data_IF_896440205130
#
_entry.id   IF_896440205130
#
_cell.length_a   1.000
_cell.length_b   1.000
_cell.length_c   1.000
_cell.angle_alpha   90.00
_cell.angle_beta   90.00
_cell.angle_gamma   90.00
#
_symmetry.space_group_name_H-M   'P 1'
#
loop_
_entity.id
_entity.type
_entity.pdbx_description
1 polymer ?
#
# COMPACT_ATOMS: atom_id res chain seq x y z
N UNK A 1 -7.05 29.69 -18.51
CA UNK A 1 -6.57 28.42 -18.54
C UNK A 1 -7.55 27.26 -18.10
N UNK A 2 -8.18 26.19 -18.68
CA UNK A 2 -9.03 25.42 -17.92
C UNK A 2 -7.95 24.64 -17.00
N UNK A 3 -8.67 25.24 -15.95
CA UNK A 3 -7.60 24.44 -14.64
C UNK A 3 -7.69 22.94 -15.02
N UNK A 4 -6.15 22.53 -15.07
CA UNK A 4 -5.97 20.50 -14.79
C UNK A 4 -7.19 20.13 -13.87
N UNK A 5 -7.43 19.03 -14.45
CA UNK A 5 -8.55 18.11 -13.74
C UNK A 5 -8.31 17.82 -12.29
N UNK A 6 -8.88 18.44 -10.98
CA UNK A 6 -8.38 18.56 -9.60
C UNK A 6 -8.84 16.70 -9.34
N UNK A 7 -7.64 16.21 -9.04
CA UNK A 7 -7.63 14.96 -8.80
C UNK A 7 -8.76 14.26 -7.51
N UNK A 8 -9.53 13.41 -8.00
CA UNK A 8 -11.18 12.95 -7.12
C UNK A 8 -10.53 12.59 -5.82
N UNK A 9 -9.24 12.65 -5.46
CA UNK A 9 -8.65 12.19 -4.18
C UNK A 9 -7.90 13.49 -3.59
N UNK A 10 -8.19 13.85 -2.30
CA UNK A 10 -7.62 15.18 -1.38
C UNK A 10 -7.33 14.29 -0.31
N UNK A 11 -5.37 14.30 -0.29
CA UNK A 11 -4.80 13.98 0.71
C UNK A 11 -4.47 15.58 1.04
N UNK A 12 -4.40 15.87 2.81
CA UNK A 12 -3.84 16.84 3.76
C UNK A 12 -3.33 16.36 4.86
N UNK A 13 -2.60 17.43 5.03
CA UNK A 13 -1.56 17.26 6.53
C UNK A 13 -2.90 17.36 7.07
N UNK A 14 -2.55 17.01 8.12
CA UNK A 14 -3.45 16.68 9.39
C UNK A 14 -2.52 16.28 10.79
N UNK A 15 -2.92 16.48 11.89
CA UNK A 15 -2.26 16.39 13.11
C UNK A 15 -3.08 15.00 14.06
N UNK A 16 -1.90 13.75 14.23
CA UNK A 16 -2.75 12.55 14.73
C UNK A 16 -1.75 12.40 15.61
N UNK A 17 -2.44 12.35 16.80
CA UNK A 17 -1.81 12.55 18.36
C UNK A 17 -0.63 13.05 18.39
N UNK A 18 -0.87 14.70 17.99
CA UNK A 18 0.59 15.60 18.45
C UNK A 18 1.36 15.66 17.33
N UNK A 19 1.27 14.42 16.62
CA UNK A 19 2.47 14.40 15.39
C UNK A 19 2.00 14.88 14.13
N UNK A 20 2.61 14.84 13.16
CA UNK A 20 2.29 15.46 11.95
C UNK A 20 2.10 14.72 11.22
N UNK A 21 0.80 14.00 10.64
CA UNK A 21 0.55 13.19 9.80
C UNK A 21 -0.02 13.42 8.60
N UNK A 22 -1.17 12.39 7.76
CA UNK A 22 -1.70 13.18 6.76
C UNK A 22 -3.30 12.30 7.25
N UNK A 23 -4.63 12.96 6.34
CA UNK A 23 -5.77 12.27 5.99
C UNK A 23 -6.25 12.59 4.90
N UNK A 24 -7.57 11.76 4.15
CA UNK A 24 -7.51 11.54 2.83
C UNK A 24 -9.27 11.70 2.79
N UNK A 25 -9.47 12.56 1.73
CA UNK A 25 -10.97 12.60 1.39
C UNK A 25 -11.16 12.76 -0.25
N UNK A 26 -12.22 11.29 -0.30
CA UNK A 26 -12.54 11.37 -1.30
C UNK A 26 -14.20 12.60 -2.03
N UNK A 27 -13.49 13.07 -3.17
CA UNK A 27 -14.16 13.80 -3.73
C UNK A 27 -15.11 13.67 -4.73
N UNK A 28 -15.07 12.21 -5.62
CA UNK A 28 -15.87 11.82 -6.34
C UNK A 28 -16.04 10.30 -6.43
N UNK A 29 -17.24 9.80 -6.51
CA UNK A 29 -17.23 8.00 -6.13
C UNK A 29 -16.85 7.40 -7.67
N UNK A 30 -15.98 7.88 -8.22
CA UNK A 30 -15.45 7.11 -9.58
C UNK A 30 -13.92 7.14 -9.10
N UNK A 31 -13.42 7.44 -7.54
CA UNK A 31 -11.86 7.72 -7.39
C UNK A 31 -11.41 6.46 -7.26
N UNK A 32 -10.03 5.83 -8.02
CA UNK A 32 -9.59 5.04 -8.39
C UNK A 32 -8.25 5.22 -7.11
N UNK A 33 -7.74 3.39 -7.00
CA UNK A 33 -6.88 3.69 -6.39
C UNK A 33 -5.25 4.33 -6.73
N UNK A 34 -5.21 4.40 -7.99
CA UNK A 34 -4.65 5.27 -8.03
C UNK A 34 -4.48 6.59 -8.23
N UNK A 35 -5.51 7.16 -7.65
CA UNK A 35 -6.35 8.59 -7.56
C UNK A 35 -4.94 9.27 -6.07
N UNK A 36 -5.77 7.85 -5.23
CA UNK A 36 -4.94 7.89 -3.94
C UNK A 36 -3.61 7.94 -4.03
N UNK A 37 -2.81 7.20 -4.44
CA UNK A 37 -1.60 7.34 -4.65
C UNK A 37 -0.87 8.48 -4.62
N UNK A 38 -1.19 8.92 -5.76
CA UNK A 38 -1.04 10.22 -6.56
C UNK A 38 -1.47 11.37 -5.83
N UNK A 39 -2.59 11.41 -5.07
CA UNK A 39 -3.04 11.95 -4.18
C UNK A 39 -2.05 12.03 -2.72
N UNK A 40 -1.31 11.06 -2.26
CA UNK A 40 -0.53 10.97 -0.72
C UNK A 40 1.06 10.94 -1.38
N UNK A 41 1.54 11.01 -2.68
CA UNK A 41 2.66 11.36 -2.89
C UNK A 41 2.71 12.91 -3.54
N UNK A 42 1.56 13.44 -3.91
CA UNK A 42 1.88 14.71 -3.89
C UNK A 42 2.25 15.60 -2.62
N UNK A 43 2.16 14.84 -1.44
CA UNK A 43 2.43 15.28 -0.31
C UNK A 43 4.41 15.83 -0.22
N UNK A 44 4.22 17.05 0.71
CA UNK A 44 5.78 17.08 0.77
C UNK A 44 6.22 15.87 1.89
N UNK A 45 7.25 15.44 1.65
CA UNK A 45 7.96 14.65 3.02
C UNK A 45 8.08 14.87 3.98
N UNK A 46 8.89 16.05 3.69
CA UNK A 46 9.76 17.09 4.45
C UNK A 46 8.39 17.45 6.06
N UNK A 47 7.10 17.46 5.82
CA UNK A 47 6.09 18.19 6.48
C UNK A 47 5.33 16.95 6.74
N UNK A 48 6.10 15.63 6.93
CA UNK A 48 5.19 14.53 7.59
C UNK A 48 5.83 13.93 8.46
N UNK A 49 6.04 14.16 10.09
CA UNK A 49 6.24 13.28 10.81
C UNK A 49 6.85 11.97 10.46
N UNK A 50 7.70 11.95 10.64
CA UNK A 50 8.67 10.24 10.74
C UNK A 50 9.54 10.11 11.51
N UNK A 51 8.45 8.92 12.16
CA UNK A 51 9.33 8.24 13.83
C UNK A 51 10.91 7.97 14.06
N UNK A 52 11.60 7.64 12.72
CA UNK A 52 12.69 7.20 12.72
C UNK A 52 13.92 7.78 11.53
N UNK A 53 13.32 8.98 11.28
CA UNK A 53 13.96 10.62 11.06
C UNK A 53 13.61 11.71 11.15
N UNK A 54 13.02 11.91 12.16
CA UNK A 54 12.32 13.26 12.11
C UNK A 54 12.73 14.80 11.41
N UNK A 55 13.45 15.03 11.38
CA UNK A 55 13.79 15.86 10.86
C UNK A 55 14.36 15.78 9.26
N UNK A 56 14.19 14.76 8.50
CA UNK A 56 15.00 14.40 7.37
C UNK A 56 13.58 13.57 6.49
N UNK A 57 14.47 13.67 4.88
CA UNK A 57 13.90 13.35 3.95
C UNK A 57 13.18 11.83 3.78
N UNK A 58 12.22 11.04 3.12
CA UNK A 58 12.36 10.12 3.09
C UNK A 58 12.73 9.51 1.53
N UNK A 59 12.81 10.24 1.00
CA UNK A 59 14.37 10.35 -0.31
C UNK A 59 15.64 9.85 0.94
N UNK A 60 16.47 8.64 1.03
CA UNK A 60 17.24 8.61 1.69
C UNK A 60 17.31 8.04 2.78
N UNK A 61 16.14 7.91 3.46
CA UNK A 61 15.79 6.91 4.42
C UNK A 61 15.71 5.59 4.42
N UNK A 62 16.03 4.83 4.88
CA UNK A 62 16.24 2.90 4.59
C UNK A 62 15.76 2.74 5.89
N UNK A 63 14.99 3.24 6.99
CA UNK A 63 14.17 2.54 8.10
C UNK A 63 13.20 2.08 7.73
N UNK A 64 12.29 2.04 7.08
CA UNK A 64 11.46 1.33 6.29
C UNK A 64 11.81 0.15 5.31
N UNK A 65 13.15 0.07 4.76
CA UNK A 65 13.25 -1.38 4.60
C UNK A 65 13.46 -2.22 5.37
N UNK A 66 13.79 -2.00 6.48
CA UNK A 66 14.07 -2.75 7.04
C UNK A 66 12.46 -3.75 8.04
N UNK A 67 11.84 -3.34 7.49
CA UNK A 67 10.03 -3.28 7.94
C UNK A 67 9.61 -4.75 7.25
N UNK A 68 8.17 -4.59 8.02
CA UNK A 68 7.67 -5.90 7.12
C UNK A 68 6.88 -5.16 5.70
N UNK A 69 7.04 -5.41 4.53
CA UNK A 69 6.60 -4.52 3.40
C UNK A 69 5.49 -5.53 2.33
N UNK A 70 4.80 -5.50 3.19
CA UNK A 70 3.83 -6.46 1.91
C UNK A 70 3.32 -5.83 0.84
N UNK A 71 2.98 -7.29 0.01
CA UNK A 71 2.72 -6.50 -1.61
C UNK A 71 1.51 -7.20 -2.22
N UNK A 72 0.74 -6.43 -2.94
CA UNK A 72 0.13 -6.58 -3.83
C UNK A 72 0.27 -7.55 -5.01
N UNK A 73 -0.53 -7.59 -5.52
CA UNK A 73 -0.44 -8.35 -6.97
C UNK A 73 -0.20 -7.24 -8.19
N UNK A 74 -0.32 -6.03 -7.79
CA UNK A 74 -0.41 -4.79 -8.68
C UNK A 74 1.32 -4.41 -8.36
N UNK A 75 1.77 -4.32 -6.97
CA UNK A 75 3.22 -4.32 -6.95
C UNK A 75 4.24 -5.21 -7.49
N UNK A 76 4.02 -6.40 -7.38
CA UNK A 76 4.39 -7.34 -8.41
C UNK A 76 4.78 -6.93 -9.97
N UNK A 77 3.67 -6.49 -10.72
CA UNK A 77 4.15 -6.37 -11.73
C UNK A 77 5.14 -4.85 -11.97
N UNK A 78 4.97 -3.72 -10.93
CA UNK A 78 5.58 -2.58 -10.68
C UNK A 78 7.38 -3.16 -10.30
N UNK A 79 7.28 -3.73 -9.80
CA UNK A 79 8.53 -5.07 -9.65
C UNK A 79 9.37 -5.64 -10.71
N UNK A 80 8.25 -5.93 -11.40
CA UNK A 80 8.74 -6.50 -12.86
C UNK A 80 9.67 -5.61 -14.09
N UNK A 81 8.68 -4.25 -14.25
CA UNK A 81 8.82 -3.31 -14.54
C UNK A 81 10.07 -2.63 -14.15
N UNK A 82 10.81 -2.63 -12.71
CA UNK A 82 11.58 -1.93 -12.27
C UNK A 82 12.48 -2.69 -12.35
N UNK A 83 13.13 -4.12 -12.39
CA UNK A 83 14.03 -4.91 -12.62
C UNK A 83 14.34 -4.82 -14.16
N UNK A 84 12.91 -4.80 -15.18
CA UNK A 84 13.45 -5.21 -16.08
C UNK A 84 14.49 -3.83 -16.53
N UNK A 85 14.06 -2.44 -16.11
CA UNK A 85 14.57 -0.72 -15.94
C UNK A 85 16.21 -1.01 -15.84
N UNK A 86 16.15 -1.89 -14.71
CA UNK A 86 17.26 -1.88 -13.74
C UNK A 86 18.39 -2.89 -14.71
N UNK A 87 18.01 -3.98 -14.93
CA UNK A 87 18.54 -5.02 -15.51
C UNK A 87 18.77 -5.43 -16.66
N UNK A 88 17.93 -4.77 -17.79
CA UNK A 88 17.91 -5.48 -18.80
C UNK A 88 17.11 -7.07 -18.92
N UNK A 89 16.42 -7.11 -18.07
CA UNK A 89 15.96 -8.14 -18.07
C UNK A 89 14.68 -8.51 -18.23
N UNK A 90 13.78 -9.42 -18.39
CA UNK A 90 12.43 -9.52 -18.61
C UNK A 90 12.70 -10.40 -17.79
N UNK A 91 12.38 -10.55 -16.61
CA UNK A 91 11.60 -11.89 -15.51
C UNK A 91 10.04 -12.05 -15.64
N UNK A 92 9.40 -13.45 -15.81
CA UNK A 92 8.26 -13.88 -15.61
C UNK A 92 8.29 -13.62 -13.77
N UNK A 93 6.50 -13.80 -13.77
CA UNK A 93 5.75 -13.12 -12.42
C UNK A 93 6.61 -13.88 -11.61
N UNK A 94 6.37 -15.65 -11.45
CA UNK A 94 6.69 -16.67 -10.59
C UNK A 94 8.59 -16.87 -10.66
N UNK A 95 9.24 -16.18 -11.46
CA UNK A 95 10.40 -15.61 -11.39
C UNK A 95 10.25 -14.38 -10.25
N UNK A 96 9.74 -13.53 -10.55
CA UNK A 96 9.48 -12.45 -9.04
C UNK A 96 9.82 -12.59 -7.80
N UNK A 97 8.23 -13.39 -7.73
CA UNK A 97 8.01 -14.02 -6.71
C UNK A 97 9.49 -14.79 -5.93
N UNK A 98 9.77 -15.57 -6.84
CA UNK A 98 10.72 -16.65 -5.67
C UNK A 98 11.80 -15.78 -5.27
N UNK A 99 12.59 -15.06 -6.66
CA UNK A 99 13.49 -14.01 -5.67
C UNK A 99 13.82 -12.82 -5.27
N UNK A 100 12.25 -12.22 -5.22
CA UNK A 100 12.38 -10.75 -4.71
C UNK A 100 10.93 -10.61 -3.37
N UNK A 101 10.49 -11.78 -3.54
CA UNK A 101 9.63 -11.93 -2.12
C UNK A 101 9.84 -13.31 -1.52
N UNK A 102 9.00 -13.00 -0.34
CA UNK A 102 9.56 -13.94 0.76
C UNK A 102 7.66 -14.44 1.53
N UNK A 103 7.43 -15.69 1.05
CA UNK A 103 6.03 -15.74 1.77
C UNK A 103 6.26 -16.68 3.70
N UNK A 104 5.57 -16.13 4.10
CA UNK A 104 5.52 -16.61 5.22
C UNK A 104 4.09 -17.11 5.49
N UNK A 105 4.03 -18.39 5.99
CA UNK A 105 2.79 -18.85 6.57
C UNK A 105 2.94 -18.94 8.23
N UNK A 106 1.48 -18.67 8.40
CA UNK A 106 1.08 -18.66 10.57
C UNK A 106 -0.14 -19.21 10.24
N UNK A 107 -0.26 -20.28 10.45
CA UNK A 107 -1.48 -21.19 10.93
C UNK A 107 -2.29 -21.23 9.39
N UNK A 108 -3.47 -20.39 9.51
CA UNK A 108 -4.02 -19.92 7.51
C UNK A 108 -3.31 -18.95 7.00
N UNK A 109 -2.53 -18.07 7.68
CA UNK A 109 -2.43 -16.43 7.23
C UNK A 109 -1.30 -16.85 6.36
N UNK A 110 -1.22 -16.01 4.81
CA UNK A 110 -0.43 -16.30 4.12
C UNK A 110 0.12 -14.75 4.11
N UNK A 111 1.28 -14.79 4.05
CA UNK A 111 1.77 -13.22 3.94
C UNK A 111 3.34 -13.14 3.58
N UNK A 112 3.21 -12.15 1.87
CA UNK A 112 3.91 -12.07 1.05
C UNK A 112 4.40 -10.83 1.12
N UNK A 113 5.61 -10.88 1.37
CA UNK A 113 6.32 -9.43 1.52
C UNK A 113 7.78 -9.23 0.75
N UNK A 114 8.20 -8.51 0.38
CA UNK A 114 9.96 -7.91 -0.02
C UNK A 114 10.81 -8.85 0.78
N UNK A 115 11.36 -9.69 -0.31
CA UNK A 115 12.68 -10.21 0.31
C UNK A 115 13.15 -9.00 1.14
N UNK A 116 14.02 -9.60 2.27
CA UNK A 116 15.43 -9.05 2.70
C UNK A 116 16.66 -9.70 2.56
N UNK A 117 18.04 -9.32 3.04
CA UNK A 117 18.61 -9.76 2.95
C UNK A 117 19.27 -10.22 4.10
N UNK A 118 20.44 -10.59 4.52
CA UNK A 118 21.01 -11.34 5.94
C UNK A 118 21.00 -10.39 7.32
N UNK A 119 20.89 -8.82 6.59
CA UNK A 119 20.71 -7.96 7.49
C UNK A 119 19.46 -7.32 7.83
N UNK A 120 18.60 -8.12 6.85
CA UNK A 120 16.98 -7.36 7.66
C UNK A 120 16.36 -6.39 6.68
N UNK A 121 17.28 -6.02 5.65
CA UNK A 121 16.95 -4.93 4.65
C UNK A 121 16.34 -5.63 3.52
N UNK A 122 15.04 -4.37 2.62
CA UNK A 122 15.02 -4.96 1.54
C UNK A 122 15.92 -5.33 0.64
N UNK A 123 15.66 -6.26 -0.55
CA UNK A 123 16.77 -5.99 -1.01
C UNK A 123 16.98 -5.49 -2.40
N UNK A 124 16.05 -4.46 -2.10
CA UNK A 124 16.17 -3.45 -3.59
C UNK A 124 16.65 -1.97 -2.66
N UNK A 125 17.34 -2.10 -1.61
CA UNK A 125 17.62 -1.02 -0.77
C UNK A 125 19.34 -0.78 -1.46
N UNK A 126 19.90 0.15 -2.06
CA UNK A 126 21.18 0.62 -2.30
C UNK A 126 21.28 1.22 -0.91
N UNK A 127 22.44 0.47 -0.14
CA UNK A 127 22.99 1.02 1.02
C UNK A 127 23.86 2.17 1.17
N UNK A 128 24.23 2.44 0.00
CA UNK A 128 25.49 3.33 -0.32
C UNK A 128 24.39 5.16 -0.07
N UNK A 129 23.64 4.73 -0.75
CA UNK A 129 22.87 6.28 -1.73
C UNK A 129 21.47 6.12 -0.58
N UNK A 130 20.97 5.09 0.70
CA UNK A 130 20.10 4.67 1.30
C UNK A 130 19.02 5.01 0.27
N UNK A 131 19.05 4.48 -0.79
CA UNK A 131 17.79 4.85 -1.41
C UNK A 131 17.27 3.61 -2.34
N UNK A 132 15.93 2.74 -2.65
CA UNK A 132 15.73 2.05 -3.46
C UNK A 132 15.96 2.08 -4.86
N UNK A 133 16.73 0.86 -5.38
CA UNK A 133 17.31 1.16 -6.84
C UNK A 133 16.29 1.22 -7.71
N UNK A 134 14.87 1.02 -7.47
CA UNK A 134 13.80 1.27 -8.14
C UNK A 134 12.70 1.65 -7.65
N UNK A 135 13.09 3.16 -7.60
CA UNK A 135 12.65 4.08 -6.67
C UNK A 135 10.98 4.55 -7.54
N UNK A 136 11.20 4.74 -8.49
CA UNK A 136 9.95 4.71 -9.62
C UNK A 136 8.51 3.79 -9.24
N UNK A 137 9.37 2.41 -9.36
CA UNK A 137 8.49 1.64 -9.03
C UNK A 137 8.62 0.46 -7.52
N UNK A 138 8.18 1.57 -6.75
CA UNK A 138 8.31 0.70 -5.48
C UNK A 138 6.89 0.65 -5.44
N UNK A 139 6.57 -0.46 -3.97
CA UNK A 139 5.16 -0.94 -3.67
C UNK A 139 4.64 0.14 -3.35
N UNK A 140 3.30 -0.25 -3.16
CA UNK A 140 2.52 0.87 -2.55
C UNK A 140 2.46 1.05 -1.26
N UNK A 141 3.00 0.09 -0.76
CA UNK A 141 3.12 0.74 0.86
C UNK A 141 4.31 1.81 1.13
N UNK A 142 5.27 1.46 0.61
CA UNK A 142 6.53 1.81 0.26
C UNK A 142 6.16 3.79 -0.27
N UNK A 143 5.13 4.09 -1.10
CA UNK A 143 4.57 5.04 -1.88
C UNK A 143 3.19 6.04 -0.99
N UNK A 144 3.15 5.50 -0.01
CA UNK A 144 1.97 5.63 0.81
C UNK A 144 2.73 6.04 2.52
N UNK A 145 3.68 6.45 2.23
CA UNK A 145 4.41 6.51 3.67
C UNK A 145 3.75 6.00 4.51
N UNK A 146 4.53 4.83 4.95
CA UNK A 146 3.42 3.68 5.94
C UNK A 146 3.58 4.28 7.46
N UNK A 147 5.05 4.49 7.93
CA UNK A 147 5.57 4.98 8.73
C UNK A 147 4.86 6.06 9.63
N UNK A 148 4.13 7.33 8.81
CA UNK A 148 3.42 8.30 8.74
C UNK A 148 1.67 7.91 9.75
N UNK A 149 2.03 9.13 10.27
CA UNK A 149 0.64 8.82 11.61
C UNK A 149 -0.56 9.44 10.55
N UNK A 150 -1.50 8.84 10.72
CA UNK A 150 -2.73 8.40 10.09
C UNK A 150 -3.77 8.57 10.71
N UNK A 151 -5.06 9.06 10.30
CA UNK A 151 -6.42 9.52 11.09
C UNK A 151 -6.86 8.04 10.66
N UNK A 152 -7.77 7.58 11.35
CA UNK A 152 -8.49 5.89 11.12
C UNK A 152 -8.92 5.87 10.11
N UNK A 153 -9.78 6.61 9.42
CA UNK A 153 -10.48 6.52 7.77
C UNK A 153 -9.13 6.03 6.58
N UNK A 154 -8.04 6.76 6.90
CA UNK A 154 -6.62 6.92 5.89
C UNK A 154 -6.41 5.65 5.87
N UNK A 155 -5.92 5.60 7.39
CA UNK A 155 -5.17 4.07 7.71
C UNK A 155 -5.90 2.86 7.31
N UNK A 156 -6.97 2.98 7.77
CA UNK A 156 -8.16 1.64 7.35
C UNK A 156 -7.99 2.22 5.67
N UNK A 157 -8.44 2.50 5.16
CA UNK A 157 -7.65 2.91 3.50
C UNK A 157 -6.60 1.89 2.99
N UNK A 158 -5.93 2.87 3.58
CA UNK A 158 -4.62 1.94 3.25
C UNK A 158 -4.75 0.12 3.39
N UNK A 159 -5.08 -0.15 4.65
CA UNK A 159 -4.85 -1.74 4.91
C UNK A 159 -5.97 -2.53 3.99
N UNK A 160 -7.29 -1.80 3.92
CA UNK A 160 -8.08 -2.46 3.00
C UNK A 160 -7.65 -2.71 1.41
N UNK A 161 -6.90 -1.69 0.66
CA UNK A 161 -5.95 -1.12 -0.65
C UNK A 161 -5.09 -2.38 -0.38
N UNK A 162 -3.78 -2.54 0.56
CA UNK A 162 -3.13 -3.86 1.02
C UNK A 162 -3.40 -5.42 0.78
N UNK A 163 -4.27 -5.47 2.00
CA UNK A 163 -4.46 -6.69 2.26
C UNK A 163 -5.31 -7.49 1.20
N UNK A 164 -6.00 -6.79 0.53
CA UNK A 164 -7.16 -7.09 -0.62
C UNK A 164 -6.61 -7.45 -1.76
N UNK A 165 -5.53 -6.22 -2.16
CA UNK A 165 -4.20 -6.87 -3.14
C UNK A 165 -3.14 -7.83 -2.82
N UNK A 166 -2.97 -7.95 -1.62
CA UNK A 166 -2.04 -9.02 -1.42
C UNK A 166 -3.41 -10.24 -1.15
N UNK A 167 -4.06 -10.37 -0.85
CA UNK A 167 -5.10 -11.76 -0.96
C UNK A 167 -5.16 -12.40 -2.33
N UNK A 168 -5.02 -11.24 -2.95
CA UNK A 168 -4.91 -11.75 -4.76
C UNK A 168 -4.09 -12.76 -5.49
N UNK A 169 -2.65 -11.65 -4.65
CA UNK A 169 -1.47 -12.30 -4.64
C UNK A 169 -1.13 -13.51 -4.16
N UNK A 170 -1.55 -14.03 -2.87
CA UNK A 170 -1.89 -15.08 -2.29
C UNK A 170 -2.41 -15.94 -3.39
N UNK A 171 -3.49 -15.46 -3.86
CA UNK A 171 -4.60 -16.71 -4.64
C UNK A 171 -3.93 -16.94 -5.96
N UNK A 172 -3.03 -16.08 -6.72
CA UNK A 172 -2.16 -16.24 -7.62
C UNK A 172 -0.91 -17.08 -7.72
N UNK A 173 -0.64 -16.77 -6.10
CA UNK A 173 0.73 -17.89 -5.82
C UNK A 173 0.10 -19.61 -5.34
N UNK A 174 -0.66 -19.42 -4.94
CA UNK A 174 -1.63 -20.94 -4.42
C UNK A 174 -2.03 -21.70 -5.65
N UNK A 175 -2.71 -21.09 -6.70
CA UNK A 175 -2.57 -21.70 -8.27
C UNK A 175 -1.64 -22.35 -8.89
N UNK A 176 -0.09 -21.95 -8.44
CA UNK A 176 0.47 -22.19 -8.79
C UNK A 176 1.63 -23.22 -8.03
N UNK A 177 1.25 -23.49 -6.89
CA UNK A 177 1.39 -24.58 -6.12
C UNK A 177 1.20 -26.07 -6.19
N UNK A 178 2.39 -26.70 -6.32
CA UNK A 178 2.21 -28.47 -6.95
C UNK A 178 0.92 -28.83 -5.73
N UNK A 179 1.53 -28.54 -4.35
CA UNK A 179 0.34 -28.91 -3.16
C UNK A 179 -0.34 -27.52 -2.55
N UNK A 180 -1.44 -27.95 -2.03
CA UNK A 180 -1.57 -26.95 -0.90
C UNK A 180 -0.73 -26.53 0.63
N UNK A 181 -0.13 -25.83 1.11
CA UNK A 181 0.74 -26.07 2.15
C UNK A 181 -0.16 -25.90 2.83
N UNK A 182 0.45 -27.02 4.24
CA UNK A 182 -0.29 -27.33 5.24
C UNK A 182 -1.08 -26.37 6.01
N UNK A 183 -2.47 -26.54 6.47
CA UNK A 183 -2.58 -25.55 7.62
C UNK A 183 -3.81 -24.55 6.46
N UNK A 184 -3.56 -24.17 5.13
CA UNK A 184 -3.88 -23.39 4.56
C UNK A 184 -5.23 -24.11 3.53
N UNK A 185 -6.10 -23.73 2.92
CA UNK A 185 -7.82 -23.62 2.63
C UNK A 185 -7.91 -22.71 1.60
N UNK A 186 -7.28 -23.16 -0.01
CA UNK A 186 -7.28 -22.18 -1.03
C UNK A 186 -8.94 -21.43 -1.33
N UNK A 187 -10.00 -21.79 -1.00
CA UNK A 187 -11.36 -21.13 -0.46
C UNK A 187 -11.54 -19.44 0.05
N UNK A 188 -10.38 -19.66 0.81
CA UNK A 188 -10.67 -18.38 2.06
C UNK A 188 -10.14 -17.14 0.94
N UNK A 189 -9.31 -17.56 -0.14
CA UNK A 189 -8.63 -16.88 -1.25
C UNK A 189 -9.09 -16.43 -1.98
N UNK A 190 -10.66 -15.94 -2.22
CA UNK A 190 -11.21 -15.70 -3.21
C UNK A 190 -11.01 -14.44 -4.63
N UNK A 191 -11.42 -14.48 -5.41
CA UNK A 191 -11.36 -13.17 -6.17
C UNK A 191 -11.51 -12.29 -5.85
N UNK A 192 -11.02 -10.93 -5.83
CA UNK A 192 -11.00 -9.74 -5.29
C UNK A 192 -11.28 -8.31 -5.95
N UNK A 193 -11.58 -7.46 -6.05
CA UNK A 193 -10.85 -6.40 -7.18
C UNK A 193 -10.07 -6.01 -7.96
N UNK A 194 -9.13 -6.67 -7.01
CA UNK A 194 -7.56 -7.02 -8.18
C UNK A 194 -7.78 -7.85 -9.18
N UNK A 195 -8.25 -9.23 -9.39
CA UNK A 195 -8.90 -10.45 -9.91
C UNK A 195 -8.65 -9.34 -11.24
N UNK A 196 -7.41 -9.69 -12.33
CA UNK A 196 -7.82 -9.73 -13.75
C UNK A 196 -6.76 -8.17 -14.23
N UNK A 197 -6.59 -7.35 -12.86
CA UNK A 197 -5.94 -6.31 -12.62
C UNK A 197 -4.89 -5.71 -13.03
N UNK A 198 -4.22 -4.96 -14.19
CA UNK A 198 -2.90 -4.68 -14.33
C UNK A 198 -2.26 -3.54 -13.74
N UNK A 199 -3.28 -2.35 -13.55
CA UNK A 199 -2.69 -0.82 -12.82
C UNK A 199 -3.79 -0.82 -11.86
N UNK A 200 -3.51 -0.21 -10.88
CA UNK A 200 -4.09 0.48 -9.62
C UNK A 200 -4.95 1.47 -10.25
N UNK A 201 -4.69 1.65 -11.28
CA UNK A 201 -5.93 3.05 -12.22
C UNK A 201 -6.98 2.26 -12.60
N UNK A 202 -7.27 0.86 -12.66
CA UNK A 202 -8.71 -0.14 -13.09
C UNK A 202 -9.43 -0.10 -11.40
N UNK A 203 -8.64 -0.13 -10.77
CA UNK A 203 -9.70 -0.36 -9.71
C UNK A 203 -10.59 0.78 -9.00
N UNK A 204 -11.66 0.88 -8.18
CA UNK A 204 -11.90 1.93 -7.61
C UNK A 204 -12.15 1.96 -6.17
N UNK A 205 -11.92 2.82 -5.40
CA UNK A 205 -11.90 2.92 -4.12
C UNK A 205 -13.12 2.36 -3.59
N UNK A 206 -14.53 2.77 -4.37
CA UNK A 206 -15.53 2.60 -3.80
C UNK A 206 -16.04 0.69 -3.54
N UNK A 207 -15.51 -0.08 -4.12
CA UNK A 207 -15.22 -1.69 -4.40
C UNK A 207 -14.08 -2.00 -3.01
N UNK A 208 -13.02 -1.19 -2.62
CA UNK A 208 -12.14 -1.86 -1.11
C UNK A 208 -12.85 -1.66 0.02
N UNK A 209 -14.07 -0.50 -0.22
CA UNK A 209 -14.81 0.41 0.64
C UNK A 209 -15.32 -0.42 1.52
N UNK A 210 -16.05 -0.83 2.83
CA UNK A 210 -17.47 -1.07 3.30
C UNK A 210 -17.98 0.08 3.45
N UNK A 211 -19.60 0.17 3.59
CA UNK A 211 -20.87 1.42 3.45
C UNK A 211 -19.39 2.27 4.67
N UNK A 212 -19.28 1.98 5.53
CA UNK A 212 -18.84 3.57 6.77
C UNK A 212 -17.36 3.44 6.42
N UNK A 213 -16.79 3.02 6.00
CA UNK A 213 -15.28 3.62 5.37
C UNK A 213 -15.59 4.64 4.57
N UNK A 214 -16.17 4.14 3.74
CA UNK A 214 -16.75 4.61 2.24
C UNK A 214 -17.19 5.78 2.90
N UNK A 215 -18.75 6.41 3.61
CA UNK A 215 -18.72 7.47 3.96
C UNK A 215 -17.86 8.03 5.01
N UNK A 216 -16.77 7.32 5.66
CA UNK A 216 -16.36 8.42 6.23
C UNK A 216 -14.72 9.03 5.41
N UNK A 217 -14.66 8.23 4.33
CA UNK A 217 -13.60 8.80 3.42
C UNK A 217 -14.48 10.28 2.53
N UNK A 218 -16.03 9.83 2.53
CA UNK A 218 -16.66 10.71 1.16
C UNK A 218 -17.13 11.97 1.93
N UNK A 219 -17.81 11.62 3.33
CA UNK A 219 -17.76 12.89 3.93
C UNK A 219 -17.56 12.59 5.19
N UNK A 220 -16.73 13.50 5.10
CA UNK A 220 -16.02 13.54 6.40
C UNK A 220 -16.42 14.24 7.83
N UNK A 221 -17.34 14.73 7.22
CA UNK A 221 -17.92 15.73 8.40
C UNK A 221 -19.20 14.82 9.12
N UNK A 222 -19.71 13.90 8.55
CA UNK A 222 -20.45 12.70 9.03
C UNK A 222 -19.88 11.93 9.74
N UNK A 223 -18.91 11.68 9.85
CA UNK A 223 -17.93 10.58 10.65
C UNK A 223 -17.97 11.50 11.64
N UNK A 224 -17.44 12.79 12.07
CA UNK A 224 -17.27 13.61 13.17
C UNK A 224 -18.63 13.05 13.89
N UNK A 225 -19.91 12.97 13.71
CA UNK A 225 -21.11 13.10 13.80
C UNK A 225 -21.26 11.31 14.46
N UNK A 226 -21.12 10.66 14.01
CA UNK A 226 -21.01 9.36 14.45
C UNK A 226 -19.72 8.77 15.63
N UNK A 227 -19.20 9.49 15.62
CA UNK A 227 -18.21 9.16 16.66
C UNK A 227 -18.62 9.91 18.39
N UNK A 228 -18.80 11.19 17.84
CA UNK A 228 -19.29 12.00 19.60
C UNK A 228 -20.54 11.18 20.06
N UNK A 229 -21.25 10.50 19.53
CA UNK A 229 -22.32 9.40 19.94
C UNK A 229 -22.00 8.37 20.54
N UNK A 230 -20.46 7.72 20.54
CA UNK A 230 -19.77 6.63 20.43
C UNK A 230 -19.38 6.69 21.87
N UNK A 231 -19.12 7.58 22.64
CA UNK A 231 -18.38 8.06 24.00
C UNK A 231 -18.89 8.25 25.33
N UNK A 232 -20.45 8.71 24.84
CA UNK A 232 -21.46 8.71 25.76
C UNK A 232 -22.37 7.70 25.94
N UNK A 233 -22.22 6.34 25.57
CA UNK A 233 -22.39 5.00 25.57
C UNK A 233 -21.35 3.96 25.99
N UNK A 234 -20.16 4.04 26.84
CA UNK A 234 -19.47 3.66 27.58
C UNK A 234 -18.91 4.04 28.84
#
# INVERSE_FOLDING_TARGET
MPGEPKNPVRARYWRVNGKQGYDLQVLTPGARVADYIAAVEGLEPARLFRPYNPDGDCLGCDHCCGGHLPLTILDVYGLQQGLRDLTGKDLPLPKILEKYCQVHLVGRAVDITLRTDAEGYCLLLEPRRRRCRIYNHRPLICRTYFCSPLTRPARLLRERIVNTGEDELVRYWLARQKTTPPGIRPSDWQPTPFAGCHSYAEITLKALCPPELWRGLYNPDDYKALWYKGWLKK
#
